data_IF_026922672505
#
_entry.id   IF_026922672505
#
_cell.length_a   1.000
_cell.length_b   1.000
_cell.length_c   1.000
_cell.angle_alpha   90.00
_cell.angle_beta   90.00
_cell.angle_gamma   90.00
#
_symmetry.space_group_name_H-M   'P 1'
#
loop_
_entity.id
_entity.type
_entity.pdbx_description
1 polymer ?
#
# COMPACT_ATOMS: atom_id res chain seq x y z
N UNK A 1 47.30 28.75 58.18
CA UNK A 1 47.08 29.83 56.89
C UNK A 1 46.77 28.98 55.82
N UNK A 2 45.11 29.20 55.45
CA UNK A 2 44.17 28.96 53.93
C UNK A 2 44.80 27.22 53.43
N UNK A 3 43.62 26.79 53.16
CA UNK A 3 42.52 26.59 52.79
C UNK A 3 42.04 25.55 51.89
N UNK A 4 40.74 24.48 52.27
CA UNK A 4 40.56 23.69 51.60
C UNK A 4 39.70 24.21 50.25
N UNK A 5 40.60 22.82 49.29
CA UNK A 5 40.06 23.12 48.14
C UNK A 5 38.48 22.48 48.19
N UNK A 6 37.52 23.40 47.59
CA UNK A 6 36.05 23.57 47.25
C UNK A 6 35.84 22.47 46.47
N UNK A 7 34.99 21.31 46.52
CA UNK A 7 34.42 20.21 45.54
C UNK A 7 33.27 21.22 45.08
N UNK A 8 33.42 21.95 43.87
CA UNK A 8 32.26 22.50 42.93
C UNK A 8 32.05 21.36 42.00
N UNK A 9 30.36 20.59 43.06
CA UNK A 9 29.66 20.04 42.38
C UNK A 9 28.99 20.96 41.06
N UNK A 10 29.21 20.73 40.15
CA UNK A 10 28.50 21.31 38.88
C UNK A 10 27.03 20.41 38.91
N UNK A 11 26.55 20.31 39.74
CA UNK A 11 25.02 20.60 39.15
C UNK A 11 24.82 21.00 37.82
N UNK A 12 24.80 20.88 36.77
CA UNK A 12 24.14 21.04 35.73
C UNK A 12 22.62 21.24 35.49
N UNK A 13 22.36 22.38 35.70
CA UNK A 13 20.50 22.71 35.77
C UNK A 13 20.48 22.30 34.09
N UNK A 14 19.47 21.29 34.13
CA UNK A 14 18.79 21.05 33.37
C UNK A 14 17.57 21.66 32.79
N UNK A 15 18.26 22.62 33.33
CA UNK A 15 17.13 23.99 32.39
C UNK A 15 16.30 23.10 31.51
N UNK A 16 15.43 22.51 31.83
CA UNK A 16 14.31 22.35 30.45
C UNK A 16 14.27 23.21 29.74
N UNK A 17 14.28 23.45 28.40
CA UNK A 17 13.47 24.29 27.60
C UNK A 17 11.85 23.64 27.02
N UNK A 18 11.16 24.44 28.37
CA UNK A 18 10.29 25.00 27.98
C UNK A 18 9.50 25.35 26.94
N UNK A 19 9.55 24.06 26.21
CA UNK A 19 8.91 24.60 24.39
C UNK A 19 8.31 25.84 24.16
N UNK A 20 8.75 27.19 24.61
CA UNK A 20 7.58 28.01 23.89
C UNK A 20 7.43 27.88 22.47
N UNK A 21 5.90 28.40 22.38
CA UNK A 21 5.72 27.67 20.88
C UNK A 21 5.75 28.75 20.28
N UNK A 22 5.38 28.98 18.82
CA UNK A 22 6.07 29.52 17.69
C UNK A 22 6.04 31.21 18.27
N UNK A 23 7.03 31.91 18.15
CA UNK A 23 7.90 32.44 18.96
C UNK A 23 6.37 33.79 19.57
N UNK A 24 6.33 33.42 20.75
CA UNK A 24 5.27 34.83 21.21
C UNK A 24 3.79 34.08 22.01
N UNK A 25 3.73 32.45 21.75
CA UNK A 25 2.59 32.00 21.82
C UNK A 25 3.07 30.82 23.38
N UNK A 26 2.47 31.50 24.38
CA UNK A 26 2.14 30.24 25.04
C UNK A 26 1.41 29.34 25.17
N UNK A 27 1.87 28.06 24.53
CA UNK A 27 1.07 26.95 24.26
C UNK A 27 1.19 26.21 25.26
N UNK A 28 0.25 25.67 26.15
CA UNK A 28 0.38 24.52 27.09
C UNK A 28 0.03 23.49 26.61
N UNK A 29 1.03 22.59 26.55
CA UNK A 29 0.74 21.12 26.34
C UNK A 29 1.19 20.02 27.35
N UNK A 30 0.55 20.33 28.86
CA UNK A 30 0.51 19.56 29.40
C UNK A 30 -0.70 18.70 29.35
N UNK A 31 -1.95 18.68 28.59
CA UNK A 31 -2.82 18.06 28.35
C UNK A 31 -2.86 17.36 27.11
N UNK A 32 -2.79 16.10 27.04
CA UNK A 32 -2.79 15.18 25.80
C UNK A 32 -3.49 14.29 25.84
N UNK A 33 -4.65 14.45 24.13
CA UNK A 33 -5.89 13.50 24.41
C UNK A 33 -5.78 12.07 23.86
N UNK A 34 -6.53 11.04 24.59
CA UNK A 34 -6.13 9.73 24.83
C UNK A 34 -6.61 9.55 23.31
N UNK A 35 -7.81 10.14 22.64
CA UNK A 35 -8.43 9.47 21.62
C UNK A 35 -7.66 10.65 20.26
N UNK A 36 -6.40 10.05 19.91
CA UNK A 36 -6.13 10.20 18.74
C UNK A 36 -5.48 8.50 18.04
N UNK A 37 -4.44 8.93 16.79
CA UNK A 37 -4.56 7.95 16.02
C UNK A 37 -3.77 8.41 14.79
N UNK A 38 -2.57 7.36 14.09
CA UNK A 38 -2.09 8.12 13.39
C UNK A 38 -2.75 8.58 11.77
N UNK A 39 -2.55 9.64 11.12
CA UNK A 39 -2.98 9.85 9.97
C UNK A 39 -2.35 8.97 8.68
N UNK A 40 -1.39 8.64 8.51
CA UNK A 40 -1.35 6.94 7.78
C UNK A 40 -1.74 5.83 7.80
N UNK A 41 -3.02 5.43 7.08
CA UNK A 41 -4.03 4.87 7.47
C UNK A 41 -3.71 3.69 6.45
N UNK A 42 -2.79 3.63 5.96
CA UNK A 42 -2.58 2.58 4.27
C UNK A 42 -1.24 2.91 3.65
N UNK A 43 -0.59 1.56 3.06
CA UNK A 43 0.53 1.32 2.16
C UNK A 43 -0.11 1.47 0.88
N UNK A 44 0.83 1.71 -0.05
CA UNK A 44 0.39 2.21 -1.41
C UNK A 44 1.77 1.33 -2.34
N UNK A 45 1.49 -0.12 -3.07
CA UNK A 45 2.90 -0.51 -3.61
C UNK A 45 2.48 -0.36 -4.85
N UNK A 46 4.11 -0.21 -5.43
CA UNK A 46 4.39 0.48 -6.72
C UNK A 46 5.16 -0.21 -7.45
N UNK A 47 5.41 -0.06 -8.70
CA UNK A 47 6.50 -0.46 -9.38
C UNK A 47 7.46 0.82 -10.24
N UNK A 48 8.08 1.31 -10.60
CA UNK A 48 9.11 2.21 -11.55
C UNK A 48 8.84 2.48 -13.19
N UNK A 49 8.95 0.85 -13.74
CA UNK A 49 9.65 1.26 -14.94
C UNK A 49 10.67 1.57 -15.65
N UNK A 50 11.39 1.77 -14.28
CA UNK A 50 12.54 2.05 -14.89
C UNK A 50 13.94 1.70 -14.27
N UNK A 51 14.73 1.91 -14.60
CA UNK A 51 16.10 1.46 -13.62
C UNK A 51 16.27 2.13 -12.50
N UNK A 52 17.34 1.67 -11.26
CA UNK A 52 17.67 2.03 -9.97
C UNK A 52 17.91 4.11 -10.07
N UNK A 53 18.74 4.35 -11.08
CA UNK A 53 19.01 5.59 -11.44
C UNK A 53 17.90 6.29 -11.96
N UNK A 54 17.22 6.03 -12.93
CA UNK A 54 16.44 6.94 -13.50
C UNK A 54 15.51 6.81 -12.20
N UNK A 55 14.94 5.95 -11.57
CA UNK A 55 13.77 5.87 -10.57
C UNK A 55 13.93 7.01 -9.67
N UNK A 56 15.26 7.35 -8.84
CA UNK A 56 15.87 8.15 -7.80
C UNK A 56 15.59 9.18 -8.43
N UNK A 57 16.11 9.63 -9.36
CA UNK A 57 16.18 11.22 -10.29
C UNK A 57 14.59 11.78 -10.63
N UNK A 58 13.56 10.87 -10.91
CA UNK A 58 12.36 10.80 -11.15
C UNK A 58 11.59 11.15 -9.93
N UNK A 59 12.00 10.36 -9.11
CA UNK A 59 10.89 10.58 -7.34
C UNK A 59 11.93 11.82 -6.13
N UNK A 60 13.29 12.38 -6.96
CA UNK A 60 13.56 13.46 -5.88
C UNK A 60 13.50 14.54 -6.57
N UNK A 61 13.51 14.62 -8.09
CA UNK A 61 13.35 15.57 -8.46
C UNK A 61 12.37 15.91 -9.86
N UNK A 62 11.42 14.68 -9.85
CA UNK A 62 10.62 14.92 -10.63
C UNK A 62 9.44 15.58 -10.16
N UNK A 63 8.09 15.61 -10.55
CA UNK A 63 6.77 15.72 -10.37
C UNK A 63 6.37 14.75 -10.00
N UNK A 64 6.59 13.59 -9.66
CA UNK A 64 5.72 12.65 -8.69
C UNK A 64 6.98 12.23 -7.79
N UNK A 65 6.21 12.00 -6.65
CA UNK A 65 7.27 11.28 -5.48
C UNK A 65 7.16 9.91 -4.61
N UNK A 66 7.74 8.98 -3.78
CA UNK A 66 7.10 7.92 -2.81
C UNK A 66 8.11 8.10 -2.22
N UNK A 67 7.51 7.83 -0.23
CA UNK A 67 7.96 7.96 0.76
C UNK A 67 9.74 6.81 0.91
N UNK A 68 9.47 5.81 0.19
CA UNK A 68 10.80 4.74 -0.64
C UNK A 68 10.37 4.48 -2.11
N UNK A 69 11.91 4.07 -1.68
CA UNK A 69 12.24 3.49 -2.79
C UNK A 69 13.14 2.48 -2.81
N UNK A 70 12.77 0.94 -3.17
CA UNK A 70 13.83 -0.49 -3.08
C UNK A 70 14.01 -0.47 -4.39
N UNK A 71 15.61 -0.42 -4.47
CA UNK A 71 16.50 -0.81 -5.37
C UNK A 71 16.45 -1.97 -6.34
N UNK A 72 16.67 -2.58 -7.07
CA UNK A 72 17.09 -4.10 -7.63
C UNK A 72 18.15 -4.74 -6.34
N UNK A 73 18.91 -4.05 -5.79
CA UNK A 73 19.75 -4.46 -4.94
C UNK A 73 19.53 -4.99 -3.47
N UNK A 74 18.43 -4.32 -3.38
CA UNK A 74 17.41 -4.38 -2.01
C UNK A 74 17.81 -2.65 -0.83
N UNK A 75 19.04 -2.04 -1.74
CA UNK A 75 18.92 -0.80 -0.98
C UNK A 75 17.69 -0.07 -1.19
N UNK A 76 17.19 0.47 0.13
CA UNK A 76 15.86 1.30 0.38
C UNK A 76 16.36 2.53 0.63
N UNK A 77 15.63 3.38 -0.04
CA UNK A 77 16.21 5.14 0.32
C UNK A 77 14.79 5.55 0.46
N UNK A 78 14.83 6.84 1.85
CA UNK A 78 13.80 7.29 2.21
C UNK A 78 13.77 8.52 1.67
N UNK A 79 13.00 9.14 0.70
CA UNK A 79 12.51 10.40 -0.23
C UNK A 79 12.35 11.35 0.36
N UNK A 80 10.72 10.95 0.79
CA UNK A 80 9.77 12.35 1.84
C UNK A 80 9.74 11.40 2.74
N UNK A 81 9.94 12.27 3.89
CA UNK A 81 9.56 12.20 5.47
C UNK A 81 7.88 11.58 5.71
N UNK A 82 7.49 10.57 6.51
CA UNK A 82 5.94 10.29 6.62
C UNK A 82 5.00 10.91 7.34
N UNK A 83 5.56 12.06 7.63
CA UNK A 83 4.25 13.11 7.95
C UNK A 83 4.48 13.98 7.05
N UNK A 84 4.70 14.06 5.73
CA UNK A 84 4.63 14.43 4.85
C UNK A 84 3.83 13.69 3.86
N UNK A 85 2.97 14.59 2.62
CA UNK A 85 2.44 13.90 1.67
C UNK A 85 2.93 13.78 0.81
N UNK A 86 3.67 12.21 0.28
CA UNK A 86 4.40 11.83 -1.15
C UNK A 86 3.22 12.37 -2.28
N UNK A 87 3.74 12.24 -3.42
CA UNK A 87 2.67 12.45 -4.59
C UNK A 87 2.80 10.87 -5.52
N UNK A 88 2.49 10.03 -5.12
CA UNK A 88 2.29 8.47 -5.67
C UNK A 88 1.19 8.42 -5.92
N UNK A 89 -0.02 8.22 -5.35
CA UNK A 89 -1.19 7.72 -5.58
C UNK A 89 -2.11 8.64 -6.22
N UNK A 90 -1.88 9.50 -6.40
CA UNK A 90 -3.03 10.65 -7.28
C UNK A 90 -4.45 10.80 -7.58
N UNK A 91 -5.12 10.38 -8.44
CA UNK A 91 -6.40 10.33 -8.26
C UNK A 91 -6.72 9.15 -7.84
N UNK A 92 -7.42 8.30 -6.56
CA UNK A 92 -7.41 7.88 -5.86
C UNK A 92 -8.51 7.12 -5.07
N UNK A 93 -9.14 6.11 -4.44
CA UNK A 93 -9.85 5.61 -3.41
C UNK A 93 -9.71 3.98 -2.96
N UNK A 94 -9.97 4.66 -2.10
CA UNK A 94 -9.42 2.91 -0.92
C UNK A 94 -10.60 2.97 -0.15
N UNK A 95 -11.94 2.36 0.33
CA UNK A 95 -12.79 2.10 1.35
C UNK A 95 -13.40 3.22 1.55
N UNK A 96 -13.82 3.89 0.19
CA UNK A 96 -14.73 5.55 0.43
C UNK A 96 -13.92 6.59 0.81
N UNK A 97 -12.24 6.54 0.85
CA UNK A 97 -11.14 7.45 1.49
C UNK A 97 -10.86 7.81 -0.27
N UNK A 98 -10.98 8.85 -0.41
CA UNK A 98 -10.30 10.11 -1.71
C UNK A 98 -8.80 10.50 -1.47
N UNK A 99 -7.95 10.61 -2.78
CA UNK A 99 -7.01 11.13 -2.27
C UNK A 99 -6.09 10.61 -1.36
N UNK A 100 -5.46 9.30 -1.56
CA UNK A 100 -5.01 8.62 -0.96
C UNK A 100 -3.14 9.11 -0.48
N UNK A 101 -2.98 10.25 -1.69
CA UNK A 101 -1.23 10.36 -0.90
C UNK A 101 -1.74 11.17 0.40
N UNK A 102 -2.32 12.11 0.88
CA UNK A 102 -2.56 12.41 2.14
C UNK A 102 -2.90 11.45 3.26
N UNK A 103 -3.22 9.65 3.21
CA UNK A 103 -3.16 9.58 4.83
C UNK A 103 -2.81 8.18 4.01
N UNK A 104 -1.42 7.69 2.98
CA UNK A 104 -1.01 6.71 2.79
C UNK A 104 0.79 6.89 2.40
N UNK A 105 1.23 5.87 2.62
CA UNK A 105 2.95 5.95 2.37
C UNK A 105 2.82 4.80 1.13
N UNK A 106 3.69 5.56 0.25
CA UNK A 106 3.76 5.14 -1.17
C UNK A 106 4.88 4.42 -0.97
N UNK A 107 5.30 3.25 -1.34
CA UNK A 107 6.49 2.50 -1.29
C UNK A 107 7.11 1.93 -3.15
N UNK A 108 7.74 2.64 -3.55
CA UNK A 108 8.10 2.35 -5.13
C UNK A 108 8.97 1.28 -5.44
N UNK A 109 9.14 0.31 -6.06
CA UNK A 109 10.19 -0.73 -6.01
C UNK A 109 10.43 -0.90 -7.48
N UNK A 110 11.96 -0.94 -7.84
CA UNK A 110 12.50 -0.64 -8.80
C UNK A 110 11.84 -1.96 -9.94
N UNK A 111 11.63 -2.04 -10.71
CA UNK A 111 10.60 -3.17 -11.86
C UNK A 111 10.03 -2.24 -12.94
N UNK A 112 10.74 -3.14 -14.48
CA UNK A 112 10.35 -2.98 -15.13
C UNK A 112 8.66 -2.68 -15.74
N UNK A 113 7.77 -3.67 -15.03
CA UNK A 113 6.62 -3.71 -14.98
C UNK A 113 5.95 -4.70 -16.03
N UNK A 114 5.32 -4.27 -17.03
CA UNK A 114 5.27 -5.02 -18.41
C UNK A 114 5.77 -4.70 -19.54
N UNK A 115 6.30 -5.43 -20.62
CA UNK A 115 6.90 -4.95 -21.54
C UNK A 115 5.78 -5.79 -22.62
N UNK A 116 6.25 -5.22 -23.95
CA UNK A 116 5.59 -5.95 -24.96
C UNK A 116 6.37 -7.36 -25.19
N UNK A 117 5.26 -8.61 -24.79
CA UNK A 117 5.94 -9.94 -24.95
C UNK A 117 5.57 -9.85 -26.94
N UNK A 118 6.01 -11.29 -27.14
CA UNK A 118 6.63 -11.73 -28.75
C UNK A 118 4.76 -12.36 -29.34
N UNK A 119 4.12 -12.51 -28.92
CA UNK A 119 2.71 -12.95 -28.87
C UNK A 119 1.65 -12.05 -29.23
N UNK A 120 2.61 -10.11 -28.87
CA UNK A 120 1.36 -9.10 -28.09
C UNK A 120 0.67 -8.91 -26.97
N UNK A 121 1.29 -10.27 -26.23
CA UNK A 121 0.64 -9.91 -24.38
C UNK A 121 1.38 -8.92 -23.65
N UNK A 122 1.15 -8.65 -22.42
CA UNK A 122 2.05 -8.52 -21.78
C UNK A 122 3.03 -9.17 -21.29
N UNK A 123 4.54 -9.20 -20.99
CA UNK A 123 5.30 -9.41 -20.76
C UNK A 123 5.64 -9.30 -18.98
N UNK A 124 5.47 -9.66 -18.07
CA UNK A 124 5.97 -9.02 -16.75
C UNK A 124 6.71 -9.50 -16.11
N UNK A 125 7.69 -8.89 -15.15
CA UNK A 125 8.94 -8.71 -14.90
C UNK A 125 8.49 -9.09 -13.22
N UNK A 126 9.40 -10.60 -12.67
CA UNK A 126 9.51 -10.62 -11.44
C UNK A 126 10.37 -9.81 -11.09
N UNK A 127 9.54 -10.03 -9.29
CA UNK A 127 10.51 -9.07 -8.24
C UNK A 127 11.70 -10.20 -7.79
N UNK A 128 12.92 -9.21 -7.88
CA UNK A 128 14.56 -10.11 -6.85
C UNK A 128 13.99 -10.13 -5.79
N UNK A 129 14.65 -11.20 -5.21
CA UNK A 129 14.40 -11.57 -3.63
C UNK A 129 15.16 -10.73 -2.59
N UNK A 130 16.14 -10.59 -3.30
CA UNK A 130 16.67 -8.90 -2.32
C UNK A 130 15.74 -7.52 -1.93
N UNK A 131 15.14 -7.06 -3.45
CA UNK A 131 14.25 -6.78 -3.22
C UNK A 131 13.35 -6.96 -2.26
N UNK A 132 12.42 -8.25 -2.38
CA UNK A 132 11.29 -8.71 -1.33
C UNK A 132 11.65 -8.55 0.34
N UNK A 133 12.93 -8.88 0.24
CA UNK A 133 13.36 -9.07 1.49
C UNK A 133 13.25 -7.62 2.14
N UNK A 134 14.15 -6.76 1.57
CA UNK A 134 14.26 -5.00 1.87
C UNK A 134 12.82 -4.90 1.84
N UNK A 135 11.95 -5.38 1.02
CA UNK A 135 10.67 -4.44 1.14
C UNK A 135 9.49 -5.42 2.46
N UNK A 136 9.93 -6.55 2.86
CA UNK A 136 9.00 -7.13 4.06
C UNK A 136 9.59 -6.57 5.00
N UNK A 137 11.03 -6.31 5.77
CA UNK A 137 11.06 -5.48 6.40
C UNK A 137 10.73 -3.99 6.86
N UNK A 138 10.98 -3.17 5.39
CA UNK A 138 10.24 -1.88 5.93
C UNK A 138 8.55 -1.95 5.69
N UNK A 139 7.94 -2.91 5.45
CA UNK A 139 6.11 -2.97 5.50
C UNK A 139 6.17 -3.53 7.20
N UNK A 140 6.55 -4.45 7.56
CA UNK A 140 6.42 -4.69 9.09
C UNK A 140 6.81 -3.60 9.53
N UNK A 141 7.59 -2.45 9.68
CA UNK A 141 8.42 -1.81 10.19
C UNK A 141 6.78 -0.42 10.46
N UNK A 142 6.52 -0.13 8.97
CA UNK A 142 5.64 1.08 8.50
C UNK A 142 4.62 0.60 9.49
N UNK A 143 3.56 -0.87 9.17
CA UNK A 143 2.56 -1.38 9.09
C UNK A 143 2.51 -0.58 10.95
N UNK A 144 3.20 -1.64 11.95
CA UNK A 144 3.74 -1.33 13.04
C UNK A 144 3.48 -0.27 13.53
N UNK A 145 4.56 0.78 13.02
CA UNK A 145 4.40 2.08 13.59
C UNK A 145 3.57 3.08 13.34
N UNK A 146 2.14 3.09 11.76
CA UNK A 146 1.06 3.52 11.81
C UNK A 146 0.31 2.72 12.66
N UNK A 147 0.10 1.47 13.01
CA UNK A 147 -1.33 0.40 12.40
C UNK A 147 -2.36 0.39 12.20
N UNK A 148 -1.18 -0.04 10.69
CA UNK A 148 -1.88 0.03 9.48
C UNK A 148 -2.65 -1.45 9.18
N UNK A 149 -4.28 -1.45 9.01
CA UNK A 149 -4.75 -2.85 9.09
C UNK A 149 -4.39 -3.88 7.82
N UNK A 150 -4.25 -4.95 7.86
CA UNK A 150 -3.60 -5.83 6.67
C UNK A 150 -4.78 -5.63 5.16
N UNK A 151 -6.06 -5.06 5.22
CA UNK A 151 -6.82 -4.51 3.95
C UNK A 151 -6.18 -3.34 3.55
N UNK A 152 -5.74 -2.59 4.26
CA UNK A 152 -4.95 -1.41 3.79
C UNK A 152 -3.58 -1.39 3.02
N UNK A 153 -3.02 -2.47 3.04
CA UNK A 153 -1.63 -2.88 2.71
C UNK A 153 -2.29 -3.09 0.74
N UNK A 154 -1.79 -2.33 -0.11
CA UNK A 154 -3.03 -2.74 -1.28
C UNK A 154 -1.83 -2.29 -2.61
N UNK A 155 -2.08 -2.43 -3.69
CA UNK A 155 -1.52 -2.24 -4.98
C UNK A 155 -1.88 -0.56 -5.59
N UNK A 156 -1.34 -0.07 -6.71
CA UNK A 156 -1.84 1.35 -6.87
C UNK A 156 -2.99 0.93 -7.98
N UNK A 157 -2.94 -0.37 -8.60
CA UNK A 157 -4.04 -0.98 -9.03
C UNK A 157 -5.14 -0.82 -8.49
N UNK A 158 -5.41 -1.08 -7.14
CA UNK A 158 -6.81 -1.29 -6.31
C UNK A 158 -7.14 0.03 -5.97
N UNK A 159 -6.21 0.61 -5.69
CA UNK A 159 -7.42 2.25 -5.33
C UNK A 159 -7.03 3.20 -6.48
N UNK A 160 -6.73 2.77 -7.96
CA UNK A 160 -7.13 3.61 -8.63
C UNK A 160 -7.09 2.35 -10.35
N UNK A 161 -7.81 1.94 -10.34
CA UNK A 161 -8.30 0.25 -11.35
C UNK A 161 -8.42 0.74 -12.86
N UNK A 162 -8.37 2.27 -12.88
CA UNK A 162 -9.03 2.79 -14.14
C UNK A 162 -7.57 3.16 -15.14
N UNK A 163 -6.70 3.32 -14.50
CA UNK A 163 -5.05 3.92 -14.88
C UNK A 163 -4.48 3.14 -14.53
N UNK A 164 -4.32 2.40 -13.32
CA UNK A 164 -2.67 1.99 -12.61
C UNK A 164 -3.18 0.39 -12.90
N UNK A 165 -2.12 -0.48 -12.88
CA UNK A 165 -2.24 -2.09 -13.24
C UNK A 165 -0.89 -2.74 -12.02
N UNK A 166 -0.09 -1.83 -11.60
CA UNK A 166 1.22 -1.91 -10.54
C UNK A 166 0.48 -1.74 -9.26
N UNK A 167 1.47 -2.81 -8.77
CA UNK A 167 2.39 -3.51 -8.86
C UNK A 167 2.45 -5.15 -9.87
N UNK A 168 1.34 -5.01 -10.34
CA UNK A 168 1.23 -6.17 -11.59
C UNK A 168 1.33 -7.67 -10.86
N UNK A 169 0.82 -8.71 -11.87
CA UNK A 169 0.48 -9.59 -11.27
C UNK A 169 1.43 -10.67 -10.95
N UNK A 170 2.73 -10.71 -11.08
CA UNK A 170 3.57 -11.43 -10.57
C UNK A 170 4.30 -10.71 -8.99
N UNK A 171 3.37 -9.16 -8.52
CA UNK A 171 4.22 -8.93 -7.00
C UNK A 171 3.45 -10.09 -6.25
N UNK A 172 4.05 -10.52 -5.25
CA UNK A 172 4.16 -11.88 -4.46
C UNK A 172 3.21 -11.86 -3.47
N UNK A 173 1.83 -10.88 -3.76
CA UNK A 173 0.94 -11.02 -2.44
C UNK A 173 0.46 -11.96 -1.09
N UNK A 174 0.45 -13.11 -1.61
CA UNK A 174 0.34 -14.39 -0.94
C UNK A 174 1.85 -14.75 -0.28
N UNK A 175 3.25 -14.16 -0.49
CA UNK A 175 3.44 -14.67 0.15
C UNK A 175 4.59 -13.47 1.26
N UNK A 176 3.41 -12.36 0.64
CA UNK A 176 3.58 -11.26 2.36
C UNK A 176 2.66 -11.71 3.13
N UNK A 177 1.54 -12.02 2.50
CA UNK A 177 0.55 -12.10 3.40
C UNK A 177 1.08 -13.55 4.32
N UNK A 178 1.88 -14.58 3.74
CA UNK A 178 1.81 -15.62 4.54
C UNK A 178 3.05 -14.95 5.71
N UNK A 179 3.46 -13.89 5.47
CA UNK A 179 4.82 -13.05 6.40
C UNK A 179 3.60 -11.95 7.41
N UNK A 180 3.14 -12.41 7.60
CA UNK A 180 1.89 -11.57 7.80
C UNK A 180 1.99 -10.43 7.80
N UNK A 181 1.91 -9.99 6.47
CA UNK A 181 1.75 -8.74 5.49
C UNK A 181 0.38 -8.28 4.63
N UNK A 182 -0.28 -7.71 4.98
CA UNK A 182 -1.43 -7.67 3.64
C UNK A 182 -2.89 -8.43 3.80
N UNK A 183 -4.08 -8.60 3.31
CA UNK A 183 -4.77 -9.37 3.48
C UNK A 183 -5.05 -10.44 2.38
N UNK A 184 -5.19 -11.72 3.26
CA UNK A 184 -5.26 -13.09 2.20
C UNK A 184 -6.58 -13.45 2.12
N UNK A 185 -7.12 -14.44 1.08
CA UNK A 185 -8.67 -15.18 1.56
C UNK A 185 -8.10 -16.62 2.06
N UNK A 186 -9.28 -17.46 2.72
CA UNK A 186 -8.90 -18.50 2.86
C UNK A 186 -9.06 -19.47 1.87
N UNK A 187 -8.33 -20.09 1.27
CA UNK A 187 -8.11 -20.65 0.34
C UNK A 187 -9.15 -22.23 -0.07
N UNK A 188 -9.20 -22.64 1.29
CA UNK A 188 -10.38 -23.50 1.75
C UNK A 188 -11.37 -23.12 1.74
N UNK A 189 -12.01 -22.02 2.34
CA UNK A 189 -13.23 -21.77 2.21
C UNK A 189 -13.91 -21.04 0.86
N UNK A 190 -12.99 -20.60 0.19
CA UNK A 190 -12.97 -20.34 -1.54
C UNK A 190 -12.95 -21.37 -2.40
N UNK A 191 -12.17 -22.81 -2.37
CA UNK A 191 -12.09 -24.10 -2.80
C UNK A 191 -13.47 -24.65 -2.28
N UNK A 192 -14.38 -24.59 -1.04
CA UNK A 192 -15.81 -24.81 -1.21
C UNK A 192 -16.64 -23.73 -1.66
N UNK A 193 -16.32 -22.94 -1.72
CA UNK A 193 -17.36 -21.70 -2.17
C UNK A 193 -17.58 -21.66 -3.93
N UNK A 194 -15.98 -22.25 -4.91
CA UNK A 194 -15.98 -22.60 -6.11
C UNK A 194 -16.88 -23.74 -6.33
N UNK A 195 -16.43 -24.53 -5.54
CA UNK A 195 -17.16 -26.11 -5.95
C UNK A 195 -19.24 -25.67 -5.51
N UNK A 196 -19.57 -24.88 -4.77
CA UNK A 196 -20.81 -24.71 -4.68
C UNK A 196 -21.52 -23.52 -6.20
N UNK A 197 -20.37 -23.25 -6.63
CA UNK A 197 -20.65 -21.85 -7.52
C UNK A 197 -20.43 -23.07 -9.01
N UNK A 198 -19.66 -23.51 -9.31
CA UNK A 198 -19.81 -24.65 -10.09
C UNK A 198 -21.21 -25.27 -10.68
N UNK A 199 -21.81 -25.37 -9.42
CA UNK A 199 -23.29 -26.25 -9.03
C UNK A 199 -24.65 -25.90 -9.74
N UNK A 200 -24.34 -24.25 -9.23
CA UNK A 200 -25.44 -22.99 -8.59
C UNK A 200 -25.41 -22.22 -9.89
N UNK A 201 -24.30 -21.78 -10.33
CA UNK A 201 -23.99 -20.69 -11.62
C UNK A 201 -22.95 -19.88 -11.19
N UNK A 202 -22.46 -18.36 -11.99
CA UNK A 202 -21.60 -17.97 -11.30
C UNK A 202 -22.71 -16.71 -11.02
N UNK A 203 -22.22 -15.66 -10.23
CA UNK A 203 -23.63 -14.56 -9.80
C UNK A 203 -23.56 -13.35 -10.93
N UNK A 204 -24.25 -12.75 -11.02
CA UNK A 204 -24.56 -11.66 -12.19
C UNK A 204 -23.81 -10.55 -11.61
N UNK A 205 -23.50 -9.50 -12.42
CA UNK A 205 -22.61 -8.60 -12.60
C UNK A 205 -22.91 -7.41 -11.38
N UNK A 206 -23.93 -7.03 -11.05
CA UNK A 206 -24.53 -6.32 -9.86
C UNK A 206 -23.97 -7.07 -8.58
N UNK A 207 -24.01 -8.12 -8.39
CA UNK A 207 -23.50 -9.03 -7.31
C UNK A 207 -21.88 -8.82 -6.85
N UNK A 208 -21.18 -8.65 -8.29
CA UNK A 208 -19.31 -8.53 -8.80
C UNK A 208 -19.29 -7.28 -8.19
N UNK A 209 -19.94 -6.53 -8.15
CA UNK A 209 -20.02 -4.71 -8.25
C UNK A 209 -19.91 -4.72 -6.63
N UNK A 210 -20.92 -4.63 -5.93
CA UNK A 210 -21.46 -5.11 -4.58
C UNK A 210 -20.37 -5.88 -3.70
N UNK A 211 -19.85 -6.76 -4.19
CA UNK A 211 -18.75 -7.64 -3.38
C UNK A 211 -17.32 -6.34 -3.73
N UNK A 212 -17.33 -5.93 -4.66
CA UNK A 212 -15.77 -4.94 -4.98
C UNK A 212 -16.43 -3.58 -4.14
N UNK A 213 -17.19 -3.23 -4.13
CA UNK A 213 -17.38 -2.02 -3.18
C UNK A 213 -17.21 -2.63 -1.86
N UNK A 214 -17.30 -3.65 -1.36
CA UNK A 214 -17.54 -4.24 0.08
C UNK A 214 -15.99 -4.43 0.51
N UNK A 215 -15.09 -5.13 -0.39
CA UNK A 215 -13.71 -5.04 -0.39
C UNK A 215 -12.93 -3.92 -0.73
N UNK A 216 -13.26 -2.79 -0.63
CA UNK A 216 -12.91 -1.57 -0.55
C UNK A 216 -12.42 -0.64 -1.89
N UNK A 217 -13.02 -1.55 -3.34
CA UNK A 217 -12.76 -0.65 -4.52
C UNK A 217 -14.12 0.53 -5.12
N UNK A 218 -13.40 1.42 -5.66
CA UNK A 218 -14.57 2.57 -5.95
C UNK A 218 -14.76 1.32 -7.91
N UNK A 219 -16.09 0.96 -7.29
CA UNK A 219 -17.07 0.28 -8.63
C UNK A 219 -18.22 0.93 -9.09
N UNK A 220 -19.07 1.15 -10.22
CA UNK A 220 -20.02 1.47 -10.15
C UNK A 220 -20.93 0.61 -9.72
N UNK A 221 -22.32 0.54 -9.82
CA UNK A 221 -23.25 -0.21 -9.15
C UNK A 221 -24.30 -0.16 -10.01
N UNK A 222 -24.41 -0.02 -10.90
CA UNK A 222 -25.47 0.05 -12.26
C UNK A 222 -25.74 -1.83 -12.76
N UNK A 223 -25.25 -2.47 -12.55
CA UNK A 223 -25.20 -4.08 -12.92
C UNK A 223 -24.31 -4.07 -14.64
N UNK A 224 -23.88 -3.02 -14.97
CA UNK A 224 -23.95 -3.36 -16.62
C UNK A 224 -22.18 -3.71 -16.08
N UNK A 225 -21.92 -4.76 -17.15
CA UNK A 225 -20.31 -5.26 -17.58
C UNK A 225 -19.62 -4.42 -18.13
N UNK A 226 -19.35 -2.83 -18.07
CA UNK A 226 -18.78 -1.62 -18.43
C UNK A 226 -17.22 -2.01 -18.20
N UNK A 227 -16.41 -0.97 -18.97
CA UNK A 227 -15.04 -1.22 -18.65
C UNK A 227 -14.51 -0.92 -17.38
N UNK A 228 -15.17 0.03 -16.71
CA UNK A 228 -15.13 0.40 -15.50
C UNK A 228 -14.83 -0.91 -14.34
N UNK A 229 -16.18 -1.62 -14.51
CA UNK A 229 -16.04 -2.55 -13.77
C UNK A 229 -15.33 -3.89 -14.12
N UNK A 230 -14.77 -3.75 -16.06
CA UNK A 230 -14.12 -5.09 -16.24
C UNK A 230 -12.61 -4.77 -15.49
N UNK A 231 -12.15 -2.99 -15.38
CA UNK A 231 -10.93 -3.15 -14.93
C UNK A 231 -10.58 -3.36 -13.48
N UNK A 232 -11.69 -2.72 -12.72
CA UNK A 232 -11.96 -3.15 -11.33
C UNK A 232 -12.10 -4.51 -10.63
N UNK A 233 -12.52 -5.20 -11.64
CA UNK A 233 -12.36 -6.89 -11.52
C UNK A 233 -11.02 -7.99 -12.13
N UNK A 234 -10.31 -6.97 -13.01
CA UNK A 234 -9.03 -7.20 -13.66
C UNK A 234 -8.13 -6.74 -12.38
N UNK A 235 -8.27 -5.68 -11.29
CA UNK A 235 -6.88 -5.00 -10.62
C UNK A 235 -7.63 -6.03 -9.41
N UNK A 236 -8.16 -6.20 -9.14
CA UNK A 236 -8.66 -7.39 -8.20
C UNK A 236 -7.97 -9.02 -7.88
N UNK A 237 -8.36 -9.67 -9.57
CA UNK A 237 -7.65 -10.46 -10.06
C UNK A 237 -6.34 -10.75 -10.02
N UNK A 238 -5.66 -9.31 -10.12
CA UNK A 238 -4.28 -9.48 -10.47
C UNK A 238 -3.75 -9.64 -9.29
N UNK A 239 -4.60 -9.19 -7.82
CA UNK A 239 -4.28 -9.02 -6.39
C UNK A 239 -4.05 -10.68 -5.84
N UNK A 240 -5.36 -11.02 -6.27
CA UNK A 240 -5.77 -12.18 -5.52
C UNK A 240 -5.98 -13.28 -6.57
N UNK A 241 -5.84 -13.44 -7.63
CA UNK A 241 -5.94 -14.79 -8.19
C UNK A 241 -5.25 -14.33 -10.08
N UNK A 242 -3.69 -13.96 -9.99
CA UNK A 242 -2.70 -13.33 -10.46
C UNK A 242 -2.85 -14.45 -12.29
N UNK A 243 -3.03 -15.58 -11.81
CA UNK A 243 -3.36 -16.79 -12.89
C UNK A 243 -4.09 -16.27 -14.45
N UNK A 244 -5.49 -15.33 -13.78
CA UNK A 244 -6.48 -14.79 -14.94
C UNK A 244 -6.95 -13.87 -14.46
N UNK A 245 -6.62 -12.76 -14.96
CA UNK A 245 -7.06 -11.05 -14.77
C UNK A 245 -7.49 -10.69 -16.09
N UNK A 246 -8.42 -11.01 -16.68
CA UNK A 246 -8.71 -10.48 -17.74
C UNK A 246 -10.23 -9.74 -17.51
N UNK A 247 -10.42 -9.45 -16.37
CA UNK A 247 -11.52 -8.68 -15.56
C UNK A 247 -12.83 -9.24 -15.81
N UNK A 248 -13.10 -10.35 -16.43
CA UNK A 248 -14.33 -11.16 -16.70
C UNK A 248 -15.02 -11.56 -15.44
N UNK A 249 -16.13 -11.89 -15.14
CA UNK A 249 -16.65 -11.91 -14.23
C UNK A 249 -16.71 -13.50 -13.92
N UNK A 250 -16.06 -14.82 -13.00
CA UNK A 250 -16.25 -16.16 -13.23
C UNK A 250 -16.18 -16.38 -11.37
N UNK A 251 -16.46 -18.21 -11.72
CA UNK A 251 -16.51 -18.46 -10.55
C UNK A 251 -15.59 -18.49 -9.35
N UNK A 252 -14.63 -18.28 -9.78
CA UNK A 252 -13.21 -18.59 -9.13
C UNK A 252 -13.36 -17.03 -8.38
N UNK A 253 -13.31 -16.08 -9.46
CA UNK A 253 -13.38 -14.68 -8.65
C UNK A 253 -14.24 -14.68 -7.27
N UNK A 254 -15.41 -15.01 -7.59
CA UNK A 254 -16.87 -14.89 -6.93
C UNK A 254 -16.47 -15.87 -5.55
N UNK A 255 -15.96 -16.84 -5.52
CA UNK A 255 -15.54 -17.80 -4.69
C UNK A 255 -14.28 -17.03 -3.45
N UNK A 256 -13.18 -16.60 -4.20
CA UNK A 256 -12.67 -15.63 -3.35
C UNK A 256 -12.90 -14.86 -3.55
N UNK A 257 -13.79 -13.56 -3.31
CA UNK A 257 -14.25 -12.49 -2.51
C UNK A 257 -15.03 -13.31 -1.52
N UNK A 258 -15.78 -14.26 -1.60
CA UNK A 258 -17.24 -14.69 -0.29
C UNK A 258 -15.52 -15.05 0.67
N UNK A 259 -14.64 -15.86 0.35
CA UNK A 259 -13.54 -16.14 1.14
C UNK A 259 -13.30 -14.96 1.84
N UNK A 260 -13.67 -13.88 1.21
CA UNK A 260 -13.07 -12.55 2.00
C UNK A 260 -13.54 -11.67 3.09
N UNK A 261 -15.31 -12.06 2.71
CA UNK A 261 -15.87 -10.91 3.22
C UNK A 261 -16.76 -12.10 4.98
#
# INVERSE_FOLDING_TARGET
MLRPALALLAAAALAGCAARGPAGLELDTSVTAVGQASRVRAVVLHYTSVDDARSLQLLSRGKVSAHYLVTESGRTYRLVDENRAAWHAGASAWYGNIAMNSTSIGIEIVNPGWTDGPDGKPLWHPYGERQLRALTVLLRDVIQRHGIAPENVVGHSDIAPQRKVDPGPLFPWKALAGAGIGRWYDEAGAAAHLARLQAQGVPDVAWFQQQLQRLGYACPQDGVLDKATINTLAAFQMHYRPALYDGQPDAETAAIMLAML
#
